data_IF_381353372483
#
_entry.id   IF_381353372483
#
_cell.length_a   1.000
_cell.length_b   1.000
_cell.length_c   1.000
_cell.angle_alpha   90.00
_cell.angle_beta   90.00
_cell.angle_gamma   90.00
#
_symmetry.space_group_name_H-M   'P 1'
#
loop_
_entity.id
_entity.type
_entity.pdbx_description
1 polymer ?
#
# COMPACT_ATOMS: atom_id res chain seq x y z
N UNK A 1 18.73 -38.40 37.40
CA UNK A 1 18.33 -37.01 37.91
C UNK A 1 16.93 -36.69 37.57
N UNK A 2 16.27 -36.31 38.99
CA UNK A 2 14.86 -35.95 38.08
C UNK A 2 14.72 -34.79 37.84
N UNK A 3 13.96 -34.95 36.55
CA UNK A 3 13.83 -33.98 35.73
C UNK A 3 12.80 -32.90 36.32
N UNK A 4 13.61 -31.75 36.32
CA UNK A 4 13.02 -30.82 36.69
C UNK A 4 11.61 -30.10 35.49
N UNK A 5 10.55 -30.85 35.69
CA UNK A 5 9.22 -29.95 35.44
C UNK A 5 9.36 -29.19 34.93
N UNK A 6 9.66 -28.24 34.31
CA UNK A 6 9.64 -26.73 34.02
C UNK A 6 7.76 -26.52 33.78
N UNK A 7 7.15 -25.74 34.95
CA UNK A 7 5.75 -25.64 34.30
C UNK A 7 5.30 -24.82 33.96
N UNK A 8 5.25 -24.39 32.95
CA UNK A 8 4.50 -23.34 31.87
C UNK A 8 3.47 -22.92 32.29
N UNK A 9 3.27 -21.50 32.58
CA UNK A 9 1.86 -20.97 32.86
C UNK A 9 1.57 -20.74 31.86
N UNK A 10 -0.40 -20.64 31.83
CA UNK A 10 -1.36 -20.33 30.90
C UNK A 10 -1.53 -19.33 30.67
N UNK A 11 -2.53 -19.23 29.95
CA UNK A 11 -3.36 -17.65 29.74
C UNK A 11 -4.63 -17.84 29.16
N UNK A 12 -5.55 -17.70 29.60
CA UNK A 12 -6.96 -17.66 28.98
C UNK A 12 -7.98 -16.85 29.53
N UNK A 13 -8.87 -16.46 29.44
CA UNK A 13 -10.20 -15.62 29.78
C UNK A 13 -11.65 -16.44 29.85
N UNK A 14 -11.98 -15.71 30.93
CA UNK A 14 -13.47 -16.30 31.39
C UNK A 14 -14.61 -16.33 30.73
N UNK A 15 -15.62 -16.62 31.24
CA UNK A 15 -17.08 -15.84 30.83
C UNK A 15 -17.17 -14.71 31.06
N UNK A 16 -16.49 -14.32 32.28
CA UNK A 16 -16.81 -13.13 32.84
C UNK A 16 -15.99 -12.34 32.21
N UNK A 17 -14.84 -12.63 31.24
CA UNK A 17 -14.02 -11.75 31.02
C UNK A 17 -12.80 -11.35 31.68
N UNK A 18 -12.53 -11.96 32.98
CA UNK A 18 -11.33 -12.05 33.38
C UNK A 18 -10.28 -12.95 33.20
N UNK A 19 -8.74 -12.39 32.97
CA UNK A 19 -7.74 -12.79 32.43
C UNK A 19 -7.23 -13.65 33.67
N UNK A 20 -7.12 -15.58 33.30
CA UNK A 20 -6.60 -16.23 33.67
C UNK A 20 -4.98 -16.58 33.84
N UNK A 21 -4.29 -16.62 34.92
CA UNK A 21 -2.97 -17.09 34.71
C UNK A 21 -1.62 -15.77 34.08
N UNK A 22 -2.65 -14.69 34.00
CA UNK A 22 -2.09 -13.20 33.09
C UNK A 22 -0.84 -12.74 33.89
N UNK A 23 -0.89 -12.73 35.70
CA UNK A 23 0.50 -12.47 35.97
C UNK A 23 1.24 -13.28 36.02
N UNK A 24 1.18 -14.71 36.28
CA UNK A 24 2.19 -16.20 36.26
C UNK A 24 2.78 -15.83 34.52
N UNK A 25 1.89 -15.66 33.76
CA UNK A 25 2.66 -15.66 32.31
C UNK A 25 3.65 -14.40 32.29
N UNK A 26 3.38 -12.80 33.08
CA UNK A 26 4.26 -11.64 32.99
C UNK A 26 5.21 -11.92 33.86
N UNK A 27 4.89 -12.57 35.20
CA UNK A 27 5.99 -12.80 35.74
C UNK A 27 7.15 -14.03 35.34
N UNK A 28 6.55 -14.88 34.70
CA UNK A 28 7.63 -16.55 33.89
C UNK A 28 8.30 -15.28 32.13
N UNK A 29 7.82 -14.60 31.74
CA UNK A 29 8.04 -13.91 30.65
C UNK A 29 9.38 -12.63 31.67
N UNK A 30 8.99 -12.04 32.52
CA UNK A 30 10.13 -11.27 33.18
C UNK A 30 11.44 -12.00 33.60
N UNK A 31 11.42 -13.36 33.83
CA UNK A 31 12.20 -14.28 34.48
C UNK A 31 13.22 -14.79 33.45
N UNK A 32 13.00 -14.78 32.11
CA UNK A 32 13.52 -14.90 30.99
C UNK A 32 14.63 -14.69 30.89
N UNK A 33 15.75 -14.76 31.02
CA UNK A 33 16.96 -14.24 30.20
C UNK A 33 16.95 -14.56 28.46
N UNK A 34 17.77 -13.62 28.03
CA UNK A 34 18.20 -13.81 26.44
C UNK A 34 19.27 -14.71 26.43
N UNK A 35 19.15 -16.37 26.66
CA UNK A 35 20.35 -16.88 26.48
C UNK A 35 21.28 -16.42 25.06
N UNK A 36 22.50 -16.47 25.55
CA UNK A 36 24.04 -16.18 24.57
C UNK A 36 23.97 -17.82 23.51
N UNK A 37 23.75 -17.67 22.46
CA UNK A 37 23.28 -18.83 21.79
C UNK A 37 24.98 -19.07 21.20
N UNK A 38 26.20 -19.60 22.50
CA UNK A 38 27.42 -20.48 21.84
C UNK A 38 27.15 -21.15 20.77
N UNK A 39 28.72 -21.76 20.36
CA UNK A 39 28.69 -22.36 18.89
C UNK A 39 27.70 -24.38 19.38
N UNK A 40 27.53 -24.56 20.50
CA UNK A 40 27.41 -25.92 20.99
C UNK A 40 25.77 -26.31 20.28
N UNK A 41 25.23 -27.17 19.65
CA UNK A 41 24.06 -27.49 19.72
C UNK A 41 23.03 -27.86 20.25
N UNK A 42 23.47 -27.68 21.93
CA UNK A 42 22.58 -28.16 23.01
C UNK A 42 22.19 -26.71 23.35
N UNK A 43 23.21 -25.57 23.54
CA UNK A 43 22.19 -24.01 23.92
C UNK A 43 21.44 -23.71 23.22
N UNK A 44 21.80 -24.05 21.11
CA UNK A 44 20.97 -23.99 20.13
C UNK A 44 19.18 -24.75 20.46
N UNK A 45 19.30 -25.78 20.90
CA UNK A 45 18.01 -26.50 20.96
C UNK A 45 17.12 -25.82 22.22
N UNK A 46 18.46 -25.76 23.56
CA UNK A 46 17.71 -24.66 24.49
C UNK A 46 16.56 -23.43 24.11
N UNK A 47 17.23 -22.65 23.03
CA UNK A 47 17.15 -21.58 22.81
C UNK A 47 15.79 -21.31 21.88
N UNK A 48 15.78 -22.58 21.04
CA UNK A 48 14.65 -22.77 20.36
C UNK A 48 13.82 -22.93 21.04
N UNK A 49 13.68 -24.25 21.91
CA UNK A 49 12.56 -24.38 23.31
C UNK A 49 11.75 -23.17 23.61
N UNK A 50 12.64 -22.26 24.61
CA UNK A 50 12.21 -21.25 24.97
C UNK A 50 11.69 -20.10 23.69
N UNK A 51 12.28 -20.08 22.65
CA UNK A 51 11.83 -19.22 21.53
C UNK A 51 10.42 -19.62 21.22
N UNK A 52 9.73 -21.08 20.70
CA UNK A 52 8.84 -21.71 20.85
C UNK A 52 7.95 -21.82 21.80
N UNK A 53 8.08 -21.28 23.34
CA UNK A 53 7.36 -21.25 24.23
C UNK A 53 6.93 -19.81 24.42
N UNK A 54 7.44 -18.36 24.37
CA UNK A 54 7.24 -17.14 23.87
C UNK A 54 6.65 -16.89 23.28
N UNK A 55 6.74 -17.46 21.71
CA UNK A 55 5.93 -17.24 20.69
C UNK A 55 4.48 -18.32 21.45
N UNK A 56 4.27 -18.80 21.37
CA UNK A 56 3.36 -19.82 22.41
C UNK A 56 2.27 -18.57 22.85
N UNK A 57 3.13 -18.10 24.01
CA UNK A 57 2.56 -16.77 25.01
C UNK A 57 2.19 -15.93 24.13
N UNK A 58 2.85 -15.49 23.33
CA UNK A 58 2.53 -14.08 22.56
C UNK A 58 0.92 -14.88 21.95
N UNK A 59 1.01 -15.45 21.23
CA UNK A 59 -0.11 -16.14 20.69
C UNK A 59 -1.40 -16.24 21.57
N UNK A 60 -1.03 -16.56 22.80
CA UNK A 60 -2.29 -16.95 23.28
C UNK A 60 -2.95 -15.70 24.02
N UNK A 61 -1.80 -14.61 23.99
CA UNK A 61 -2.27 -13.04 24.78
C UNK A 61 -3.06 -12.58 23.71
N UNK A 62 -2.38 -12.71 22.18
CA UNK A 62 -2.97 -12.43 21.06
C UNK A 62 -4.79 -12.61 21.06
N UNK A 63 -5.02 -13.73 21.31
CA UNK A 63 -6.59 -14.36 21.82
C UNK A 63 -7.37 -14.01 22.00
N UNK A 64 -6.64 -13.97 23.79
CA UNK A 64 -7.40 -13.79 25.04
C UNK A 64 -7.81 -12.11 24.64
N UNK A 65 -6.81 -10.98 24.47
CA UNK A 65 -7.09 -9.53 24.02
C UNK A 65 -8.37 -9.44 22.80
N UNK A 66 -8.70 -10.46 21.81
CA UNK A 66 -9.69 -10.31 21.01
C UNK A 66 -10.91 -11.07 21.16
N UNK A 67 -10.86 -12.40 22.62
CA UNK A 67 -11.65 -12.89 22.93
C UNK A 67 -12.86 -11.58 23.71
N UNK A 68 -11.41 -11.18 24.31
CA UNK A 68 -11.92 -9.96 25.61
C UNK A 68 -13.07 -8.68 24.55
N UNK A 69 -12.29 -8.50 24.20
CA UNK A 69 -12.61 -7.11 23.15
C UNK A 69 -14.13 -7.45 22.53
N UNK A 70 -13.97 -9.31 21.75
CA UNK A 70 -15.69 -9.28 21.31
C UNK A 70 -16.82 -8.90 22.58
N UNK A 71 -16.11 -9.95 23.84
CA UNK A 71 -17.14 -9.94 24.87
C UNK A 71 -17.80 -8.51 25.39
N UNK A 72 -16.56 -7.55 25.59
CA UNK A 72 -16.94 -5.97 25.74
C UNK A 72 -17.88 -5.85 24.68
N UNK A 73 -17.46 -5.87 23.26
CA UNK A 73 -18.75 -5.15 22.65
C UNK A 73 -19.78 -5.94 22.67
N UNK A 74 -20.19 -7.24 23.00
CA UNK A 74 -21.23 -8.20 23.05
C UNK A 74 -22.17 -7.55 24.24
N UNK A 75 -21.18 -7.24 25.54
CA UNK A 75 -22.12 -6.61 26.92
C UNK A 75 -22.22 -4.93 26.45
N UNK A 76 -21.98 -4.11 25.13
CA UNK A 76 -22.23 -3.00 24.98
C UNK A 76 -23.32 -3.07 24.53
N UNK A 77 -23.33 -3.71 23.21
CA UNK A 77 -24.48 -3.98 22.52
C UNK A 77 -25.88 -4.52 23.65
N UNK A 78 -25.69 -5.22 24.67
CA UNK A 78 -26.87 -5.51 25.56
C UNK A 78 -27.25 -4.73 27.06
N UNK A 79 -25.78 -3.89 27.07
CA UNK A 79 -26.28 -2.60 28.29
C UNK A 79 -26.99 -1.44 27.43
N UNK A 80 -26.29 -1.13 26.45
CA UNK A 80 -26.61 0.18 25.33
C UNK A 80 -27.15 -0.19 23.95
N UNK A 81 -28.23 -1.07 23.76
CA UNK A 81 -28.89 -1.23 22.88
C UNK A 81 -29.10 0.10 21.61
N UNK A 82 -29.42 1.15 22.80
CA UNK A 82 -29.72 2.49 21.55
C UNK A 82 -28.72 3.00 20.75
N UNK A 83 -27.25 1.92 20.85
CA UNK A 83 -26.05 2.60 19.88
C UNK A 83 -26.35 2.28 18.49
N UNK A 84 -26.48 0.77 18.40
CA UNK A 84 -26.74 0.43 17.45
C UNK A 84 -28.10 0.84 16.99
N UNK A 85 -28.92 0.96 17.44
CA UNK A 85 -30.68 1.42 16.78
C UNK A 85 -30.20 3.01 16.61
N UNK A 86 -28.89 3.80 16.97
CA UNK A 86 -28.69 5.34 16.76
C UNK A 86 -27.60 5.08 15.39
N UNK A 87 -27.12 3.74 15.64
CA UNK A 87 -26.14 3.89 14.03
C UNK A 87 -26.99 3.44 12.49
N UNK A 88 -27.85 2.43 13.38
CA UNK A 88 -29.35 2.20 11.80
C UNK A 88 -29.66 3.65 11.26
N UNK A 89 -30.15 3.92 12.73
CA UNK A 89 -30.91 5.24 12.15
C UNK A 89 -30.34 6.19 11.52
N UNK A 90 -29.16 6.68 11.63
CA UNK A 90 -28.20 7.62 11.15
C UNK A 90 -27.97 7.36 9.77
N UNK A 91 -27.36 5.83 9.10
CA UNK A 91 -27.34 5.06 8.07
C UNK A 91 -28.55 5.62 7.58
N UNK A 92 -29.83 4.93 7.62
CA UNK A 92 -30.92 5.22 6.73
C UNK A 92 -31.29 6.71 6.80
N UNK A 93 -31.21 8.03 7.70
CA UNK A 93 -31.58 9.06 7.65
C UNK A 93 -30.40 9.91 6.55
N UNK A 94 -29.44 9.09 6.29
CA UNK A 94 -27.91 9.49 5.41
C UNK A 94 -28.41 9.11 4.07
N UNK A 95 -28.63 8.00 3.72
CA UNK A 95 -29.37 7.42 2.86
C UNK A 95 -30.23 8.15 2.00
N UNK A 96 -31.47 8.68 3.11
CA UNK A 96 -32.62 9.14 2.83
C UNK A 96 -31.99 10.59 2.12
N UNK A 97 -31.49 11.15 2.59
CA UNK A 97 -31.05 12.53 2.13
C UNK A 97 -30.47 12.30 1.08
N UNK A 98 -29.54 11.48 0.90
CA UNK A 98 -28.71 11.26 -0.19
C UNK A 98 -29.49 10.90 -2.00
N UNK A 99 -30.01 10.37 -1.21
CA UNK A 99 -31.48 9.71 -2.61
C UNK A 99 -32.46 11.15 -2.81
N UNK A 100 -32.79 12.02 -1.64
CA UNK A 100 -33.07 13.48 -1.95
C UNK A 100 -32.82 14.27 -2.66
N UNK A 101 -31.21 13.99 -2.34
CA UNK A 101 -30.10 15.66 -3.01
C UNK A 101 -29.46 14.85 -3.79
N UNK A 102 -29.96 14.10 -4.67
CA UNK A 102 -29.07 13.17 -5.86
C UNK A 102 -29.49 14.01 -6.82
N UNK A 103 -31.00 14.88 -7.10
CA UNK A 103 -31.45 15.51 -8.35
C UNK A 103 -30.72 17.18 -8.29
N UNK A 104 -30.39 17.30 -6.88
CA UNK A 104 -29.73 18.44 -6.80
C UNK A 104 -28.51 18.38 -6.95
N UNK A 105 -27.46 17.34 -6.39
CA UNK A 105 -26.26 17.53 -6.65
C UNK A 105 -26.12 17.29 -8.23
N UNK A 106 -27.02 16.93 -9.01
CA UNK A 106 -27.09 16.38 -10.56
C UNK A 106 -27.19 17.57 -11.31
N UNK A 107 -28.02 18.51 -10.83
CA UNK A 107 -28.16 19.84 -11.35
C UNK A 107 -26.94 20.56 -10.88
N UNK A 108 -26.26 20.67 -9.95
CA UNK A 108 -25.10 21.40 -9.73
C UNK A 108 -23.61 20.59 -9.81
N UNK A 109 -23.25 19.35 -10.38
CA UNK A 109 -22.85 18.83 -10.99
C UNK A 109 -21.65 20.15 -11.75
N UNK A 110 -22.49 20.53 -13.11
CA UNK A 110 -21.40 20.96 -13.98
C UNK A 110 -20.68 22.41 -12.98
N UNK A 111 -21.87 22.94 -12.53
CA UNK A 111 -21.62 24.33 -11.82
C UNK A 111 -19.58 23.50 -10.34
N UNK A 112 -20.15 22.61 -10.43
CA UNK A 112 -19.00 21.91 -9.02
C UNK A 112 -17.18 21.66 -10.19
N UNK A 113 -17.63 21.17 -11.31
CA UNK A 113 -16.57 20.58 -11.82
C UNK A 113 -16.36 21.94 -12.73
N UNK A 114 -17.06 23.31 -13.10
CA UNK A 114 -16.23 24.14 -13.35
C UNK A 114 -15.31 25.05 -12.23
N UNK A 115 -16.03 24.74 -11.35
CA UNK A 115 -15.54 26.35 -10.19
C UNK A 115 -14.53 24.99 -9.31
N UNK A 116 -14.20 23.74 -9.66
CA UNK A 116 -13.17 23.04 -9.52
C UNK A 116 -11.98 22.65 -10.38
N UNK A 117 -12.42 23.25 -11.82
CA UNK A 117 -11.04 23.39 -12.74
C UNK A 117 -10.61 24.62 -12.71
N UNK A 118 -11.72 25.70 -12.39
CA UNK A 118 -10.99 27.00 -12.44
C UNK A 118 -10.05 27.00 -11.39
N UNK A 119 -9.95 26.54 -10.06
CA UNK A 119 -8.98 26.48 -8.80
C UNK A 119 -7.77 25.46 -9.54
N UNK A 120 -8.33 24.34 -9.98
CA UNK A 120 -7.03 24.01 -10.91
C UNK A 120 -6.25 24.62 -11.71
N UNK A 121 -6.74 25.57 -12.70
CA UNK A 121 -6.48 26.25 -13.33
C UNK A 121 -5.76 27.76 -12.54
N UNK A 122 -5.90 28.02 -11.75
CA UNK A 122 -5.31 28.72 -10.55
C UNK A 122 -3.87 28.06 -10.16
N UNK A 123 -4.14 26.86 -9.56
CA UNK A 123 -3.11 26.12 -8.91
C UNK A 123 -2.05 25.94 -9.80
N UNK A 124 -2.39 25.29 -11.59
CA UNK A 124 -1.70 25.51 -12.40
C UNK A 124 -0.43 26.29 -13.15
N UNK A 125 -1.03 28.06 -12.88
CA UNK A 125 -0.26 28.77 -12.97
C UNK A 125 1.00 28.95 -11.80
N UNK A 126 0.53 29.31 -10.58
CA UNK A 126 1.59 29.17 -9.25
C UNK A 126 2.33 27.86 -9.83
N UNK A 127 2.46 26.99 -10.59
CA UNK A 127 3.23 25.63 -10.90
C UNK A 127 4.26 25.62 -12.02
N UNK A 128 3.92 26.66 -12.91
CA UNK A 128 3.97 26.82 -13.98
C UNK A 128 3.51 25.74 -15.27
N UNK A 129 2.51 25.34 -15.09
CA UNK A 129 2.28 23.62 -15.73
C UNK A 129 1.11 24.57 -17.01
N UNK A 130 1.21 24.03 -18.19
CA UNK A 130 0.13 24.14 -18.99
C UNK A 130 -1.33 23.74 -18.52
N UNK A 131 -2.08 24.96 -19.03
CA UNK A 131 -3.42 24.85 -18.92
C UNK A 131 -3.89 23.91 -19.49
N UNK A 132 -4.90 22.93 -18.97
CA UNK A 132 -5.64 22.07 -19.58
C UNK A 132 -5.55 20.52 -19.74
N UNK A 133 -4.18 20.06 -19.05
CA UNK A 133 -3.37 18.98 -19.12
C UNK A 133 -4.70 18.04 -18.73
N UNK A 134 -5.06 18.41 -17.38
CA UNK A 134 -5.64 17.46 -16.34
C UNK A 134 -6.64 18.30 -15.86
N UNK A 135 -8.19 17.72 -16.38
CA UNK A 135 -10.17 17.91 -15.48
C UNK A 135 -10.01 17.60 -14.54
N UNK A 136 -10.36 18.12 -14.00
CA UNK A 136 -11.16 18.29 -12.33
C UNK A 136 -12.31 16.63 -12.38
N UNK A 137 -12.55 16.55 -14.08
CA UNK A 137 -13.50 15.26 -13.94
C UNK A 137 -13.07 13.68 -14.04
N UNK A 138 -11.37 14.03 -14.44
CA UNK A 138 -10.55 12.94 -14.29
C UNK A 138 -9.83 12.21 -12.89
N UNK A 139 -10.59 12.90 -11.67
CA UNK A 139 -9.87 12.39 -11.01
C UNK A 139 -10.85 11.43 -10.54
N UNK A 140 -10.06 10.17 -10.62
CA UNK A 140 -10.36 9.11 -10.35
C UNK A 140 -10.14 8.20 -8.91
N UNK A 141 -11.40 8.34 -8.07
CA UNK A 141 -11.98 7.69 -7.36
C UNK A 141 -11.75 7.95 -5.92
N UNK A 142 -12.40 9.68 -6.49
CA UNK A 142 -13.44 11.02 -5.55
C UNK A 142 -13.65 11.42 -6.49
N UNK A 143 -15.13 11.58 -6.28
CA UNK A 143 -16.20 12.13 -6.66
C UNK A 143 -16.26 13.96 -6.14
N UNK A 144 -15.29 14.58 -6.80
CA UNK A 144 -15.25 16.44 -6.43
C UNK A 144 -17.01 16.80 -6.35
N UNK A 145 -17.54 16.15 -7.18
CA UNK A 145 -19.00 16.92 -6.94
C UNK A 145 -19.52 16.66 -5.31
N UNK A 146 -19.16 15.65 -5.04
CA UNK A 146 -19.68 15.54 -3.43
C UNK A 146 -19.62 16.72 -2.55
N UNK A 147 -20.91 16.83 -1.59
CA UNK A 147 -20.91 17.83 -0.68
C UNK A 147 -19.59 18.30 -0.05
N UNK A 148 -19.51 17.18 0.83
CA UNK A 148 -17.96 17.05 1.60
C UNK A 148 -17.12 17.79 1.55
N UNK A 149 -16.90 18.20 0.21
CA UNK A 149 -15.84 18.89 -0.55
C UNK A 149 -15.99 20.50 -0.82
N UNK A 150 -17.41 20.95 -0.23
CA UNK A 150 -18.18 22.45 -1.32
C UNK A 150 -18.60 22.90 0.50
N UNK A 151 -18.70 24.22 0.34
CA UNK A 151 -19.03 24.96 1.79
C UNK A 151 -20.38 25.00 1.44
N UNK A 152 -21.02 25.58 2.60
CA UNK A 152 -22.98 25.86 1.96
C UNK A 152 -22.92 26.84 1.09
N UNK A 153 -21.71 27.79 0.85
CA UNK A 153 -22.33 28.78 -0.03
C UNK A 153 -21.70 28.40 -1.60
N UNK A 154 -21.47 26.96 -1.29
CA UNK A 154 -21.23 26.77 -3.25
C UNK A 154 -19.83 26.78 -3.41
N UNK A 155 -18.76 27.36 -2.31
CA UNK A 155 -17.36 27.11 -2.47
C UNK A 155 -16.33 25.83 -2.06
N UNK A 156 -14.99 26.04 -2.78
CA UNK A 156 -14.23 24.79 -2.42
C UNK A 156 -14.05 24.77 -1.11
N UNK A 157 -14.10 23.65 0.09
CA UNK A 157 -13.66 23.95 1.43
C UNK A 157 -12.25 23.25 1.39
N UNK A 158 -11.75 23.06 2.59
CA UNK A 158 -9.75 23.00 2.52
C UNK A 158 -9.55 21.57 1.98
N UNK A 159 -10.88 20.28 2.46
CA UNK A 159 -10.55 19.32 2.13
C UNK A 159 -10.56 19.22 0.43
N UNK A 160 -11.45 19.20 -0.26
CA UNK A 160 -11.67 19.97 -1.54
C UNK A 160 -10.50 20.22 -2.08
N UNK A 161 -10.27 20.91 -1.43
CA UNK A 161 -8.65 21.79 -2.27
C UNK A 161 -7.26 20.41 -2.05
N UNK A 162 -7.80 20.05 -1.16
CA UNK A 162 -6.57 19.35 -1.10
C UNK A 162 -6.48 18.26 -1.53
N UNK A 163 -7.80 17.62 -1.82
CA UNK A 163 -8.49 16.33 -2.70
C UNK A 163 -7.57 16.70 -4.52
N UNK A 164 -7.89 18.08 -4.70
CA UNK A 164 -7.31 18.57 -6.20
C UNK A 164 -5.98 18.49 -6.31
N UNK A 165 -5.57 19.26 -5.23
CA UNK A 165 -4.27 19.37 -4.89
C UNK A 165 -3.14 18.19 -4.88
N UNK A 166 -3.63 17.28 -4.42
CA UNK A 166 -2.98 15.65 -3.90
C UNK A 166 -3.08 15.11 -5.59
N UNK A 167 -4.50 14.96 -6.18
CA UNK A 167 -4.47 14.43 -7.13
C UNK A 167 -3.39 14.82 -8.53
N UNK A 168 -3.52 16.23 -8.85
CA UNK A 168 -2.44 17.01 -9.55
C UNK A 168 -1.03 16.19 -9.18
N UNK A 169 -0.59 16.34 -7.68
CA UNK A 169 0.46 15.96 -7.30
C UNK A 169 0.96 14.09 -7.90
N UNK A 170 -0.27 13.20 -8.27
CA UNK A 170 -0.14 11.95 -8.32
C UNK A 170 0.22 11.99 -9.96
N UNK A 171 -0.23 12.79 -10.96
CA UNK A 171 -0.41 13.06 -11.79
C UNK A 171 0.90 13.68 -12.47
N UNK A 172 2.04 14.55 -11.79
CA UNK A 172 3.13 14.77 -11.84
C UNK A 172 3.98 13.76 -11.59
N UNK A 173 3.95 13.13 -10.71
CA UNK A 173 4.59 11.94 -10.12
C UNK A 173 4.26 10.48 -11.24
N UNK A 174 3.45 10.52 -12.18
CA UNK A 174 3.38 9.37 -12.90
C UNK A 174 3.61 9.76 -14.19
N UNK A 175 3.60 10.82 -14.81
CA UNK A 175 4.18 11.56 -15.92
C UNK A 175 5.57 11.46 -15.58
N UNK A 176 6.41 11.90 -14.64
CA UNK A 176 7.68 11.78 -14.23
C UNK A 176 8.24 11.08 -14.39
N UNK A 177 7.42 9.31 -14.09
CA UNK A 177 7.92 7.79 -14.08
C UNK A 177 7.86 7.55 -15.80
N UNK A 178 6.88 7.98 -16.40
CA UNK A 178 6.38 7.65 -17.93
C UNK A 178 8.10 8.58 -18.44
N UNK A 179 8.04 9.85 -18.31
CA UNK A 179 9.22 10.21 -19.27
C UNK A 179 10.69 9.90 -19.15
N UNK A 180 10.74 8.86 -17.67
CA UNK A 180 12.14 8.36 -16.75
C UNK A 180 12.28 7.00 -17.70
N UNK A 181 10.70 6.56 -17.86
CA UNK A 181 10.79 5.12 -18.54
C UNK A 181 10.94 5.28 -20.65
N UNK A 182 10.65 6.51 -20.67
CA UNK A 182 11.07 6.82 -22.20
C UNK A 182 12.48 7.58 -22.44
N UNK A 183 12.95 7.89 -21.36
CA UNK A 183 13.99 8.24 -21.82
C UNK A 183 15.47 7.21 -21.43
N UNK A 184 14.77 5.89 -20.60
CA UNK A 184 15.25 4.69 -20.36
C UNK A 184 15.62 4.12 -21.55
N UNK A 185 14.19 3.92 -22.44
CA UNK A 185 14.21 3.36 -23.83
C UNK A 185 14.84 4.10 -24.75
N UNK A 186 14.57 5.52 -24.88
CA UNK A 186 15.61 6.01 -26.21
C UNK A 186 17.03 5.60 -25.56
N UNK A 187 17.53 5.69 -24.63
CA UNK A 187 18.86 5.38 -24.28
C UNK A 187 19.19 3.89 -24.70
N UNK A 188 18.44 2.75 -24.47
CA UNK A 188 18.54 1.66 -25.30
C UNK A 188 18.71 1.61 -26.89
N UNK A 189 17.47 2.55 -27.15
CA UNK A 189 17.51 2.18 -28.80
C UNK A 189 18.79 3.17 -29.08
N UNK A 190 19.09 4.39 -28.44
CA UNK A 190 20.69 4.75 -28.98
C UNK A 190 21.59 3.92 -28.91
N UNK A 191 21.76 3.04 -27.90
CA UNK A 191 22.78 1.75 -27.54
C UNK A 191 22.79 0.87 -28.57
N UNK A 192 21.68 0.68 -29.05
CA UNK A 192 21.23 0.03 -30.03
C UNK A 192 21.72 0.06 -31.61
N UNK A 193 21.70 1.33 -31.95
CA UNK A 193 22.12 1.80 -32.73
C UNK A 193 24.07 2.23 -32.63
N UNK A 194 24.41 2.57 -31.99
CA UNK A 194 25.69 2.84 -31.85
C UNK A 194 26.22 1.42 -31.83
N UNK A 195 25.88 0.27 -30.97
CA UNK A 195 26.25 -1.48 -31.23
C UNK A 195 26.24 -1.77 -32.51
N UNK A 196 24.87 -1.24 -33.33
CA UNK A 196 25.16 -2.05 -34.72
C UNK A 196 25.81 -0.98 -35.71
N UNK A 197 26.59 0.15 -35.61
CA UNK A 197 27.29 0.51 -35.85
C UNK A 197 28.97 0.30 -35.96
N UNK A 198 29.37 0.08 -34.58
CA UNK A 198 30.31 -0.48 -34.36
C UNK A 198 30.39 -1.76 -35.03
N UNK A 199 29.23 -2.81 -35.32
CA UNK A 199 29.25 -3.85 -36.09
C UNK A 199 29.80 -3.47 -37.58
N UNK A 200 28.96 -2.52 -37.86
CA UNK A 200 29.09 -2.17 -39.34
C UNK A 200 30.59 -1.89 -39.87
N UNK A 201 31.43 -0.78 -38.63
CA UNK A 201 32.31 -0.21 -39.03
C UNK A 201 33.52 -1.25 -39.34
N UNK A 202 33.86 -2.21 -37.71
CA UNK A 202 34.53 -3.46 -37.71
C UNK A 202 34.50 -3.98 -38.97
N UNK A 203 33.31 -4.74 -39.36
CA UNK A 203 33.06 -5.62 -40.82
C UNK A 203 33.84 -4.90 -41.54
N UNK A 204 33.82 -3.80 -42.30
CA UNK A 204 34.27 -3.19 -42.82
C UNK A 204 36.11 -3.05 -43.14
N UNK A 205 36.34 -3.00 -41.60
CA UNK A 205 38.30 -3.39 -41.13
C UNK A 205 38.51 -4.39 -41.12
N UNK A 206 37.81 -5.80 -40.75
CA UNK A 206 38.27 -7.18 -40.50
C UNK A 206 38.46 -8.10 -41.52
N UNK A 207 37.46 -7.38 -42.47
CA UNK A 207 37.53 -8.41 -43.53
C UNK A 207 36.89 -9.95 -43.58
N UNK A 208 35.79 -9.98 -43.58
CA UNK A 208 35.14 -11.55 -42.88
C UNK A 208 35.27 -12.51 -43.93
N UNK A 209 35.65 -13.34 -43.51
CA UNK A 209 36.34 -14.82 -44.05
C UNK A 209 35.52 -16.18 -44.09
N UNK A 210 34.84 -15.96 -42.99
CA UNK A 210 34.37 -17.16 -42.80
C UNK A 210 32.77 -16.79 -41.54
N UNK A 211 31.81 -17.67 -41.84
CA UNK A 211 30.43 -17.96 -41.48
C UNK A 211 30.56 -17.47 -39.58
N UNK A 212 31.20 -18.40 -38.85
CA UNK A 212 31.73 -18.10 -37.71
C UNK A 212 32.38 -16.82 -37.09
N UNK A 213 32.77 -15.89 -37.69
CA UNK A 213 33.02 -14.11 -37.58
C UNK A 213 31.98 -13.74 -37.81
N UNK A 214 30.83 -13.84 -38.23
CA UNK A 214 29.80 -13.35 -38.48
C UNK A 214 29.20 -13.33 -36.82
N UNK A 215 28.84 -14.20 -36.51
CA UNK A 215 28.05 -14.52 -35.21
C UNK A 215 29.20 -13.96 -34.12
N UNK A 216 30.19 -14.15 -33.98
CA UNK A 216 30.76 -13.29 -32.82
C UNK A 216 30.64 -11.75 -33.26
N UNK A 217 30.43 -11.25 -34.05
CA UNK A 217 30.35 -9.89 -34.30
C UNK A 217 28.82 -9.14 -34.14
N UNK A 218 27.99 -10.38 -33.80
CA UNK A 218 26.78 -9.87 -33.44
C UNK A 218 26.45 -10.60 -32.06
N UNK A 219 27.39 -11.22 -31.39
CA UNK A 219 26.85 -11.19 -30.30
C UNK A 219 26.55 -10.63 -28.97
N UNK A 220 27.39 -8.93 -29.04
CA UNK A 220 26.51 -7.86 -28.27
C UNK A 220 25.40 -7.63 -28.54
N UNK A 221 24.63 -7.66 -29.71
CA UNK A 221 23.17 -7.12 -29.70
C UNK A 221 22.42 -8.66 -29.04
N UNK A 222 22.83 -9.56 -28.55
CA UNK A 222 21.99 -10.74 -28.34
C UNK A 222 21.68 -9.89 -26.35
N UNK A 223 22.40 -8.73 -26.27
CA UNK A 223 21.62 -8.29 -24.82
C UNK A 223 20.38 -7.00 -25.07
N UNK A 224 20.46 -7.04 -26.07
CA UNK A 224 19.00 -5.97 -26.41
C UNK A 224 17.65 -6.94 -26.70
N UNK A 225 17.65 -8.56 -26.40
CA UNK A 225 16.69 -9.35 -27.33
C UNK A 225 15.94 -9.87 -26.18
N UNK A 226 14.70 -10.06 -25.80
CA UNK A 226 13.51 -9.85 -24.90
C UNK A 226 14.37 -11.38 -23.95
N UNK A 227 14.83 -11.74 -22.71
CA UNK A 227 14.87 -12.90 -22.02
C UNK A 227 13.76 -14.28 -22.25
N UNK A 228 13.86 -15.06 -23.32
CA UNK A 228 12.52 -15.64 -23.84
C UNK A 228 11.81 -15.61 -25.51
N UNK A 229 12.72 -14.64 -25.93
CA UNK A 229 12.44 -14.38 -27.42
C UNK A 229 12.57 -16.38 -27.67
N UNK A 230 11.86 -16.78 -28.37
CA UNK A 230 12.15 -18.14 -29.34
C UNK A 230 11.51 -17.07 -31.18
N UNK A 231 12.50 -17.56 -32.03
CA UNK A 231 12.68 -17.41 -33.34
C UNK A 231 11.62 -18.20 -33.94
N UNK A 232 10.23 -18.27 -34.55
CA UNK A 232 10.04 -19.54 -35.40
C UNK A 232 10.22 -19.50 -36.35
#
# INVERSE_FOLDING_TARGET
MPEIIEVIPELSINETGEFIGAHDVLNWLNEQVVLEVGDSSESYKVAKKHRAEINRLKTLAGKARREWLKLQEQRLDVSVPELHMIAELAEELVLGYDAETASYRQAHKREYLEKAQAYLEEFFVTRNWMVGEFLAENIEGVTITNEEFWTQTGNLNARGKKVLQDAVRLHELDLSKQTILDHVEAKKEQRLGDTIYQILTNVDKDGIYAGSDIVKILLPLKAFIPAGYKPE
#
